data_IF_797436798535
#
_entry.id   IF_797436798535
#
_cell.length_a   1.000
_cell.length_b   1.000
_cell.length_c   1.000
_cell.angle_alpha   90.00
_cell.angle_beta   90.00
_cell.angle_gamma   90.00
#
_symmetry.space_group_name_H-M   'P 1'
#
loop_
_entity.id
_entity.type
_entity.pdbx_description
1 polymer ?
#
# COMPACT_ATOMS: atom_id res chain seq x y z
N UNK A 1 0.70 5.15 21.27
CA UNK A 1 1.96 4.22 20.48
C UNK A 1 3.04 5.14 19.84
N UNK A 2 4.24 4.51 20.33
CA UNK A 2 5.18 5.67 19.14
C UNK A 2 5.04 5.36 17.70
N UNK A 3 4.82 6.63 16.96
CA UNK A 3 5.14 6.43 15.42
C UNK A 3 5.82 5.50 14.56
N UNK A 4 4.89 4.85 14.06
CA UNK A 4 5.36 3.75 13.32
C UNK A 4 6.48 4.03 12.03
N UNK A 5 7.87 3.54 12.24
CA UNK A 5 8.91 3.75 11.32
C UNK A 5 8.22 3.53 9.87
N UNK A 6 8.54 3.94 8.69
CA UNK A 6 8.47 4.05 7.42
C UNK A 6 8.30 2.59 6.81
N UNK A 7 7.17 2.26 6.81
CA UNK A 7 7.36 0.27 6.33
C UNK A 7 6.87 0.52 4.70
N UNK A 8 6.99 -0.46 3.79
CA UNK A 8 6.36 -1.13 2.75
C UNK A 8 5.03 -1.89 3.15
N UNK A 9 4.44 -1.18 2.04
CA UNK A 9 2.86 -1.91 1.89
C UNK A 9 2.82 -1.79 0.77
N UNK A 10 1.99 -3.28 0.79
CA UNK A 10 1.33 -4.26 -0.96
C UNK A 10 -0.12 -3.68 -0.39
N UNK A 11 -0.45 -3.10 -1.56
CA UNK A 11 -1.92 -2.41 -1.81
C UNK A 11 -1.97 -3.49 -3.34
N UNK A 12 -3.23 -4.12 -2.84
CA UNK A 12 -4.13 -4.75 -4.31
C UNK A 12 -4.73 -3.66 -5.31
N UNK A 13 -3.92 -3.61 -6.40
CA UNK A 13 -4.12 -2.54 -7.47
C UNK A 13 -6.10 -2.39 -7.66
N UNK A 14 -6.90 -2.02 -6.67
CA UNK A 14 -8.63 -1.48 -6.89
C UNK A 14 -8.23 -0.08 -7.29
N UNK A 15 -9.70 0.05 -7.89
CA UNK A 15 -9.98 1.51 -8.15
C UNK A 15 -9.79 2.52 -6.98
N UNK A 16 -9.87 2.08 -5.55
CA UNK A 16 -9.77 2.69 -4.66
C UNK A 16 -8.07 2.76 -3.83
N UNK A 17 -7.48 2.25 -4.58
CA UNK A 17 -6.08 1.73 -4.38
C UNK A 17 -5.03 2.84 -4.65
N UNK A 18 -5.20 3.76 -5.33
CA UNK A 18 -4.65 4.84 -5.48
C UNK A 18 -4.30 6.06 -4.70
N UNK A 19 -5.76 6.59 -4.26
CA UNK A 19 -6.02 7.05 -3.08
C UNK A 19 -5.28 6.90 -1.78
N UNK A 20 -5.44 5.33 -1.39
CA UNK A 20 -4.94 5.22 -0.40
C UNK A 20 -2.89 5.12 -0.78
N UNK A 21 -2.41 4.63 -1.72
CA UNK A 21 -1.48 4.91 -2.11
C UNK A 21 -1.05 5.92 -1.75
N UNK A 22 -1.80 6.90 -2.13
CA UNK A 22 -0.94 8.69 -2.01
C UNK A 22 -1.17 9.04 -0.54
N UNK A 23 -2.35 8.89 0.23
CA UNK A 23 -2.36 8.68 1.65
C UNK A 23 -1.25 8.53 2.75
N UNK A 24 -1.09 6.94 2.31
CA UNK A 24 0.12 6.35 2.68
C UNK A 24 1.44 6.85 2.30
N UNK A 25 1.88 6.90 1.55
CA UNK A 25 2.73 7.70 1.25
C UNK A 25 3.26 8.97 1.15
N UNK A 26 2.25 9.62 1.57
CA UNK A 26 2.24 10.94 2.21
C UNK A 26 2.57 11.03 3.97
N UNK A 27 2.15 9.84 4.58
CA UNK A 27 2.72 9.30 5.80
C UNK A 27 4.05 8.64 5.91
N UNK A 28 4.76 8.91 4.88
CA UNK A 28 6.08 8.34 4.94
C UNK A 28 6.16 6.96 4.80
N UNK A 29 5.50 6.14 4.40
CA UNK A 29 5.15 4.93 4.32
C UNK A 29 5.43 4.36 2.60
N UNK A 30 6.63 3.38 2.29
CA UNK A 30 6.62 3.07 0.70
C UNK A 30 5.43 2.03 0.27
N UNK A 31 4.68 2.70 -0.73
CA UNK A 31 3.66 1.67 -1.25
C UNK A 31 3.88 0.79 -2.20
N UNK A 32 3.55 -0.07 -2.54
CA UNK A 32 3.97 -1.08 -3.61
C UNK A 32 2.16 -1.25 -4.19
N UNK A 33 1.85 -0.83 -5.14
CA UNK A 33 0.44 -1.55 -6.01
C UNK A 33 0.73 -2.83 -6.32
N UNK A 34 0.29 -3.32 -6.36
CA UNK A 34 0.40 -4.81 -7.10
C UNK A 34 -1.54 -5.24 -7.79
N UNK A 35 -0.18 -5.72 -9.05
CA UNK A 35 -2.05 -6.32 -9.82
C UNK A 35 -2.02 -7.77 -8.61
N UNK A 36 -3.87 -7.82 -9.12
CA UNK A 36 -4.83 -8.37 -8.03
C UNK A 36 -4.76 -9.70 -8.66
N UNK A 37 -3.60 -9.80 -9.84
CA UNK A 37 -3.35 -11.45 -10.17
C UNK A 37 -2.08 -11.92 -8.95
N UNK A 38 -1.45 -11.18 -8.49
CA UNK A 38 -0.50 -10.82 -7.40
C UNK A 38 -0.98 -11.63 -6.36
N UNK A 39 -2.23 -11.33 -5.88
CA UNK A 39 -2.62 -11.23 -4.34
C UNK A 39 -3.62 -12.76 -4.38
N UNK A 40 -3.87 -13.65 -5.79
CA UNK A 40 -4.34 -14.74 -5.24
C UNK A 40 -3.25 -15.90 -4.44
N UNK A 41 -3.45 -15.94 -3.65
CA UNK A 41 -2.83 -17.05 -3.11
C UNK A 41 -3.87 -18.49 -4.00
N UNK A 42 -3.00 -19.50 -4.60
CA UNK A 42 -3.99 -20.38 -4.57
C UNK A 42 -4.39 -21.23 -3.56
#
# INVERSE_FOLDING_TARGET
MPDRPPCLIGVEACATAHHWARTLSAMGHEVRLMPPSYVKGT
#
